data_IF_382271442775
#
_entry.id   IF_382271442775
#
_cell.length_a   1.000
_cell.length_b   1.000
_cell.length_c   1.000
_cell.angle_alpha   90.00
_cell.angle_beta   90.00
_cell.angle_gamma   90.00
#
_symmetry.space_group_name_H-M   'P 1'
#
loop_
_entity.id
_entity.type
_entity.pdbx_description
1 polymer ?
#
# COMPACT_ATOMS: atom_id res chain seq x y z
N UNK A 1 -3.74 4.79 -3.53
CA UNK A 1 -2.47 3.79 -4.08
C UNK A 1 -1.99 4.44 -5.66
N UNK A 2 -1.51 6.09 -5.53
CA UNK A 2 -1.22 6.68 -6.83
C UNK A 2 -0.75 5.66 -7.30
N UNK A 3 0.56 5.30 -7.48
CA UNK A 3 1.51 4.33 -8.46
C UNK A 3 0.48 3.47 -8.79
N UNK A 4 -0.26 3.04 -8.61
CA UNK A 4 -0.84 2.09 -9.63
C UNK A 4 -1.74 2.84 -10.94
N UNK A 5 -2.64 3.97 -10.65
CA UNK A 5 -3.50 4.65 -11.98
C UNK A 5 -2.34 5.10 -12.24
N UNK A 6 -1.37 5.47 -12.18
CA UNK A 6 -0.27 6.57 -13.01
C UNK A 6 0.39 5.58 -13.68
N UNK A 7 0.15 3.87 -13.33
CA UNK A 7 1.55 2.94 -14.37
C UNK A 7 0.39 2.66 -15.50
N UNK A 8 -0.77 2.53 -14.66
CA UNK A 8 -1.84 2.32 -16.08
C UNK A 8 -2.25 3.37 -16.93
N UNK A 9 -2.43 4.29 -16.56
CA UNK A 9 -2.38 5.37 -17.55
C UNK A 9 -1.19 5.57 -18.83
N UNK A 10 0.25 5.81 -18.08
CA UNK A 10 1.65 6.19 -18.74
C UNK A 10 2.56 4.70 -18.21
N UNK A 11 1.99 3.20 -18.70
CA UNK A 11 2.87 2.00 -18.58
C UNK A 11 4.77 2.25 -18.79
N UNK A 12 4.65 3.12 -19.74
CA UNK A 12 6.16 3.23 -20.85
C UNK A 12 7.30 4.06 -19.35
N UNK A 13 6.77 4.56 -18.55
CA UNK A 13 7.03 5.26 -17.43
C UNK A 13 7.65 4.93 -16.72
N UNK A 14 7.32 3.21 -16.07
CA UNK A 14 7.40 2.94 -14.92
C UNK A 14 7.68 1.34 -15.20
N UNK A 15 8.89 1.05 -14.99
CA UNK A 15 9.80 0.10 -15.03
C UNK A 15 9.14 -0.93 -14.07
N UNK A 16 8.83 -0.94 -12.87
CA UNK A 16 8.57 -1.15 -11.28
C UNK A 16 7.68 -0.67 -10.42
N UNK A 17 6.55 -1.12 -9.89
CA UNK A 17 6.14 -0.63 -8.92
C UNK A 17 6.59 -1.17 -7.55
N UNK A 18 7.08 -0.07 -6.09
CA UNK A 18 7.21 -0.58 -4.80
C UNK A 18 5.93 -0.07 -4.27
N UNK A 19 5.13 -1.00 -3.61
CA UNK A 19 4.19 -0.87 -2.73
C UNK A 19 4.15 -0.89 -1.30
N UNK A 20 3.88 -0.13 -0.37
CA UNK A 20 4.15 -0.57 0.97
C UNK A 20 3.08 -0.45 1.68
N UNK A 21 2.85 -1.48 2.43
CA UNK A 21 1.62 -1.82 3.37
C UNK A 21 0.35 -1.19 2.54
N UNK A 22 0.23 -1.11 0.73
CA UNK A 22 -0.61 -1.23 0.05
C UNK A 22 -1.87 -1.48 0.43
N UNK A 23 -3.16 -0.61 0.29
CA UNK A 23 -4.28 -1.40 0.12
C UNK A 23 -5.48 -0.66 -0.77
N UNK A 24 -6.13 -1.60 -1.94
CA UNK A 24 -6.93 -0.58 -2.87
C UNK A 24 -8.15 -0.17 -2.66
N UNK A 25 -8.29 -0.27 -0.73
CA UNK A 25 -9.69 0.03 -0.44
C UNK A 25 -9.10 0.38 0.89
N UNK A 26 -9.69 1.47 1.62
CA UNK A 26 -9.18 2.00 3.11
C UNK A 26 -10.91 1.10 3.87
N UNK A 27 -10.65 0.55 4.96
CA UNK A 27 -11.48 -0.08 5.49
C UNK A 27 -11.95 1.20 7.06
N UNK A 28 -13.13 1.24 7.24
CA UNK A 28 -13.61 1.63 8.16
C UNK A 28 -13.76 1.19 10.02
N UNK A 29 -12.26 1.45 10.45
CA UNK A 29 -11.82 0.76 12.15
C UNK A 29 -12.51 1.71 13.38
N UNK A 30 -12.23 1.16 14.44
CA UNK A 30 -12.43 1.71 15.63
C UNK A 30 -11.38 3.36 15.44
N UNK A 31 -10.10 2.43 15.36
CA UNK A 31 -8.88 3.88 15.41
C UNK A 31 -8.92 5.31 14.28
N UNK A 32 -9.72 4.92 12.82
CA UNK A 32 -9.75 5.98 11.79
C UNK A 32 -10.88 6.62 12.32
N UNK A 33 -12.51 5.99 12.85
CA UNK A 33 -13.42 6.57 13.62
C UNK A 33 -12.81 8.06 14.59
N UNK A 34 -12.00 7.30 15.70
CA UNK A 34 -11.34 8.00 16.54
C UNK A 34 -11.04 9.22 16.37
N UNK A 35 -9.62 8.86 15.17
CA UNK A 35 -8.80 10.00 14.58
C UNK A 35 -9.86 11.20 14.13
N UNK A 36 -10.90 10.58 13.31
CA UNK A 36 -11.80 11.36 12.24
C UNK A 36 -12.12 12.44 13.40
N UNK A 37 -12.93 12.00 14.68
CA UNK A 37 -13.57 12.78 15.49
C UNK A 37 -12.90 13.51 16.37
N UNK A 38 -11.42 13.43 16.22
CA UNK A 38 -10.13 14.45 17.09
C UNK A 38 -9.73 15.59 15.90
N UNK A 39 -9.73 15.02 14.78
CA UNK A 39 -9.32 16.01 13.48
C UNK A 39 -10.62 17.52 13.68
N UNK A 40 -10.04 18.42 13.73
CA UNK A 40 -10.50 19.51 13.02
C UNK A 40 -11.70 19.41 12.33
N UNK A 41 -12.82 19.82 11.68
CA UNK A 41 -14.16 19.68 10.67
C UNK A 41 -13.10 19.88 9.07
N UNK A 42 -12.50 21.07 9.11
CA UNK A 42 -11.80 21.01 7.92
C UNK A 42 -10.73 20.37 7.56
N UNK A 43 -10.59 19.79 7.98
CA UNK A 43 -9.69 18.56 7.67
C UNK A 43 -10.06 17.15 7.81
N UNK A 44 -11.09 16.86 8.54
CA UNK A 44 -11.77 15.43 8.84
C UNK A 44 -12.41 15.35 7.76
N UNK A 45 -13.29 16.18 7.20
CA UNK A 45 -14.31 16.00 6.54
C UNK A 45 -13.39 15.90 5.08
N UNK A 46 -12.41 16.84 4.25
CA UNK A 46 -11.45 16.48 2.66
C UNK A 46 -10.91 14.58 3.31
N UNK A 47 -10.45 14.62 4.72
CA UNK A 47 -9.76 13.23 4.88
C UNK A 47 -10.89 12.42 4.56
N UNK A 48 -11.53 12.16 5.37
CA UNK A 48 -12.83 11.04 5.30
C UNK A 48 -13.48 11.05 3.61
N UNK A 49 -13.25 12.15 2.81
CA UNK A 49 -14.29 11.96 1.44
C UNK A 49 -13.01 11.40 0.56
N UNK A 50 -11.60 11.72 1.17
CA UNK A 50 -10.41 10.83 0.52
C UNK A 50 -10.19 9.37 0.87
N UNK A 51 -10.72 9.24 1.55
CA UNK A 51 -10.61 7.71 2.52
C UNK A 51 -11.95 6.97 1.58
N UNK A 52 -12.90 7.59 2.41
CA UNK A 52 -14.14 6.98 1.69
C UNK A 52 -14.39 6.53 0.52
N UNK A 53 -14.11 7.69 -0.93
CA UNK A 53 -14.15 6.95 -2.16
C UNK A 53 -12.88 6.77 -2.46
N UNK A 54 -12.04 6.33 -1.87
CA UNK A 54 -11.06 5.84 -2.54
C UNK A 54 -10.90 4.47 -2.32
N UNK A 55 -11.82 3.23 -3.11
CA UNK A 55 -12.01 2.50 -4.01
C UNK A 55 -11.57 1.88 -5.06
N UNK A 56 -10.19 1.57 -5.23
CA UNK A 56 -8.92 0.80 -6.50
C UNK A 56 -9.15 -0.13 -6.82
N UNK A 57 -10.08 -1.35 -6.40
CA UNK A 57 -10.49 -2.47 -6.83
C UNK A 57 -10.68 -2.92 -7.81
N UNK A 58 -11.01 -1.84 -8.52
CA UNK A 58 -11.71 -2.38 -10.21
C UNK A 58 -10.42 -1.82 -11.24
N UNK A 59 -9.07 -1.00 -10.56
CA UNK A 59 -8.30 -1.10 -10.90
C UNK A 59 -6.84 -1.88 -10.84
N UNK A 60 -6.62 -2.66 -10.08
CA UNK A 60 -5.88 -3.81 -9.71
C UNK A 60 -5.63 -4.26 -10.93
N UNK A 61 -6.65 -4.71 -11.21
CA UNK A 61 -6.35 -6.12 -12.67
C UNK A 61 -6.02 -5.32 -14.18
N UNK A 62 -5.84 -4.31 -13.78
CA UNK A 62 -5.43 -3.20 -15.00
C UNK A 62 -3.64 -3.42 -14.98
N UNK A 63 -3.18 -3.38 -13.54
CA UNK A 63 -1.74 -2.99 -13.50
C UNK A 63 -1.19 -4.43 -14.31
N UNK A 64 -0.29 -3.44 -14.98
CA UNK A 64 0.21 -4.33 -16.06
C UNK A 64 2.41 -4.08 -15.75
N UNK A 65 2.41 -3.22 -15.06
CA UNK A 65 3.79 -3.00 -14.38
C UNK A 65 4.58 -4.38 -13.45
N UNK A 66 5.00 -4.73 -13.69
CA UNK A 66 5.76 -5.44 -12.43
C UNK A 66 5.79 -4.65 -10.80
N UNK A 67 5.15 -5.80 -10.08
CA UNK A 67 4.92 -4.80 -8.51
C UNK A 67 5.54 -5.89 -7.45
N UNK A 68 6.19 -4.88 -6.68
CA UNK A 68 6.58 -5.82 -5.52
C UNK A 68 5.78 -4.81 -4.37
N UNK A 69 5.21 -5.90 -3.30
CA UNK A 69 4.11 -5.40 -2.30
C UNK A 69 5.06 -6.07 -1.19
N UNK A 70 5.74 -4.79 -0.46
CA UNK A 70 6.56 -4.75 0.98
C UNK A 70 5.06 -4.66 2.20
N UNK A 71 4.78 -5.63 2.94
CA UNK A 71 3.52 -6.10 3.44
C UNK A 71 4.27 -5.53 5.38
N UNK A 72 3.78 -5.17 5.67
CA UNK A 72 4.54 -5.12 7.77
C UNK A 72 3.41 -6.43 8.02
N UNK A 73 4.13 -7.31 8.73
CA UNK A 73 3.78 -8.84 9.38
C UNK A 73 2.71 -8.45 9.93
N UNK A 74 2.72 -7.07 11.21
CA UNK A 74 1.48 -7.23 11.86
C UNK A 74 0.71 -5.54 11.45
N UNK A 75 0.52 -5.94 10.79
CA UNK A 75 -0.49 -4.75 10.29
C UNK A 75 -1.46 -4.04 10.70
N UNK A 76 -2.09 -3.22 11.80
CA UNK A 76 -2.94 -2.97 12.24
C UNK A 76 -4.17 -2.41 11.14
N UNK A 77 -3.69 -2.25 9.76
CA UNK A 77 -4.88 -1.49 9.34
C UNK A 77 -5.27 -2.01 8.33
N UNK A 78 -4.25 -2.38 7.17
CA UNK A 78 -4.44 -3.52 6.17
C UNK A 78 -3.85 -4.88 6.67
N UNK A 79 -4.73 -6.13 6.76
CA UNK A 79 -4.33 -7.17 7.01
C UNK A 79 -3.64 -7.98 6.08
N UNK A 80 -2.71 -8.95 6.39
CA UNK A 80 -1.61 -9.75 5.15
C UNK A 80 -2.50 -10.08 4.17
N UNK A 81 -3.84 -10.45 4.28
CA UNK A 81 -4.77 -11.07 3.64
C UNK A 81 -5.17 -10.06 2.16
N UNK A 82 -4.89 -9.18 2.53
CA UNK A 82 -5.05 -7.69 0.77
C UNK A 82 -3.91 -7.83 0.05
N UNK A 83 -2.66 -7.58 0.45
CA UNK A 83 -1.63 -8.14 -0.01
C UNK A 83 -1.50 -9.44 -1.01
N UNK A 84 -2.17 -10.33 -0.57
CA UNK A 84 -2.45 -11.60 -1.21
C UNK A 84 -3.63 -11.14 -2.11
N UNK A 85 -4.52 -10.71 -1.79
CA UNK A 85 -5.45 -10.22 -2.90
C UNK A 85 -5.03 -9.55 -3.66
N UNK A 86 -4.80 -8.65 -3.71
CA UNK A 86 -3.81 -7.70 -4.77
C UNK A 86 -2.62 -8.87 -5.66
N UNK A 87 -1.61 -9.68 -5.07
CA UNK A 87 -0.75 -10.45 -5.80
C UNK A 87 -1.37 -11.32 -6.48
N UNK A 88 -2.78 -11.98 -6.43
CA UNK A 88 -3.35 -12.43 -6.81
C UNK A 88 -4.21 -12.05 -7.84
N UNK A 89 -4.83 -10.75 -8.06
CA UNK A 89 -5.73 -9.84 -8.84
C UNK A 89 -5.17 -9.49 -9.80
N UNK A 90 -3.63 -8.57 -9.36
CA UNK A 90 -2.72 -8.01 -10.69
C UNK A 90 -2.24 -9.23 -11.71
N UNK A 91 -2.24 -8.55 -12.83
CA UNK A 91 -2.30 -9.56 -14.13
C UNK A 91 -0.74 -9.78 -14.40
N UNK A 92 0.04 -8.84 -14.11
CA UNK A 92 1.60 -9.18 -14.15
C UNK A 92 1.78 -9.47 -12.94
N UNK A 93 3.61 -10.10 -13.14
CA UNK A 93 4.16 -10.25 -12.29
C UNK A 93 4.53 -9.21 -10.91
N UNK A 94 3.67 -10.11 -10.01
CA UNK A 94 3.84 -9.65 -8.76
C UNK A 94 4.41 -10.62 -7.78
N UNK A 95 5.16 -9.62 -6.42
CA UNK A 95 5.57 -10.42 -4.91
C UNK A 95 4.79 -9.64 -3.78
N UNK A 96 5.01 -10.64 -2.57
CA UNK A 96 4.85 -9.54 -1.58
C UNK A 96 6.05 -10.11 -0.68
N UNK A 97 6.62 -9.50 0.31
CA UNK A 97 8.06 -9.55 0.62
C UNK A 97 7.46 -9.01 2.08
N UNK A 98 7.40 -9.13 3.33
CA UNK A 98 7.30 -9.03 4.19
C UNK A 98 8.39 -8.80 5.25
N UNK A 99 7.64 -7.46 6.14
CA UNK A 99 8.84 -7.06 7.03
C UNK A 99 8.03 -7.33 8.60
N UNK A 100 9.14 -7.95 8.99
CA UNK A 100 9.16 -8.33 10.69
C UNK A 100 8.81 -7.40 11.72
N UNK A 101 7.54 -6.49 11.49
CA UNK A 101 7.09 -5.80 12.29
C UNK A 101 5.36 -5.43 13.12
N UNK A 102 5.36 -4.30 13.56
CA UNK A 102 4.32 -4.03 14.17
C UNK A 102 3.90 -2.53 13.62
N UNK A 103 2.74 -2.37 13.21
CA UNK A 103 2.07 -0.97 13.21
C UNK A 103 2.04 -1.63 11.28
N UNK A 104 1.36 0.07 10.45
CA UNK A 104 1.36 -0.26 9.46
C UNK A 104 2.61 0.20 8.55
N UNK A 105 3.32 1.72 8.75
CA UNK A 105 4.43 1.92 8.62
C UNK A 105 6.04 1.12 8.57
N UNK A 106 6.21 0.30 8.10
CA UNK A 106 7.66 -0.02 8.02
C UNK A 106 8.53 0.39 8.17
N UNK A 107 8.46 1.39 7.04
CA UNK A 107 9.76 2.49 6.95
C UNK A 107 10.21 3.15 8.41
N UNK A 108 8.79 2.96 9.33
CA UNK A 108 8.94 4.17 10.45
C UNK A 108 9.33 3.16 11.59
N UNK A 109 8.39 2.02 11.34
CA UNK A 109 8.69 1.45 12.79
C UNK A 109 9.61 -0.14 13.12
N UNK A 110 10.47 -0.74 11.32
CA UNK A 110 11.15 -1.41 11.33
C UNK A 110 12.11 -0.80 9.81
N UNK A 111 12.55 0.77 10.10
CA UNK A 111 13.11 0.97 8.82
C UNK A 111 14.41 0.15 8.47
N UNK A 112 15.54 0.24 9.39
CA UNK A 112 16.62 -1.12 8.97
C UNK A 112 16.23 -2.17 8.05
N UNK A 113 15.38 -2.88 8.74
CA UNK A 113 15.04 -4.42 8.23
C UNK A 113 13.60 -3.74 6.76
N UNK A 114 13.30 -2.79 6.85
CA UNK A 114 12.55 -1.55 5.67
C UNK A 114 13.22 -1.88 4.12
N UNK A 115 14.83 -1.18 4.93
CA UNK A 115 16.01 -1.04 4.20
C UNK A 115 16.55 -2.21 3.08
N UNK A 116 16.11 -2.74 4.04
CA UNK A 116 17.31 -4.74 3.46
C UNK A 116 16.24 -5.17 2.88
N UNK A 117 14.93 -5.02 2.70
CA UNK A 117 13.77 -5.34 1.76
C UNK A 117 13.71 -4.70 0.73
N UNK A 118 13.84 -3.42 0.63
CA UNK A 118 13.75 -2.20 -0.20
C UNK A 118 15.01 -2.12 -1.12
N UNK A 119 16.36 -2.63 -0.67
CA UNK A 119 17.07 -3.20 -1.17
C UNK A 119 17.60 -4.23 -2.08
N UNK A 120 16.87 -5.11 -1.44
CA UNK A 120 17.00 -6.54 -2.27
C UNK A 120 15.73 -6.37 -3.51
N UNK A 121 14.72 -5.77 -3.06
CA UNK A 121 13.76 -5.35 -4.21
C UNK A 121 14.26 -4.72 -4.85
N UNK A 122 14.89 -3.60 -5.43
CA UNK A 122 15.34 -2.74 -6.50
C UNK A 122 16.90 -3.16 -6.34
N UNK A 123 17.56 -4.00 -6.41
CA UNK A 123 18.69 -4.93 -6.89
C UNK A 123 19.96 -4.03 -7.24
N UNK A 124 19.96 -3.24 -5.41
CA UNK A 124 21.62 -2.58 -5.16
C UNK A 124 21.74 -2.60 -3.67
N UNK A 125 23.07 -2.88 -3.23
CA UNK A 125 23.31 -2.98 -1.48
C UNK A 125 23.38 -1.95 -1.58
N UNK A 126 23.25 -1.51 -0.11
CA UNK A 126 22.96 -0.40 0.85
C UNK A 126 24.48 -0.49 1.60
#
# INVERSE_FOLDING_TARGET
>A
MIGCPASIKRPQLFTRLVLVSASPRFGVDRKLRNCLKRTRQEFAVPLAKTVFRSDERSIVDKVTTPCTIIQAANDIVVPGSVANYMKKKIRWKSTVEIVNTNGHFPQLTAHLEFLAVLARVLGFEI
#
